data_IF_655160530913
#
_entry.id   IF_655160530913
#
_cell.length_a   1.000
_cell.length_b   1.000
_cell.length_c   1.000
_cell.angle_alpha   90.00
_cell.angle_beta   90.00
_cell.angle_gamma   90.00
#
_symmetry.space_group_name_H-M   'P 1'
#
loop_
_entity.id
_entity.type
_entity.pdbx_description
1 polymer ?
#
# COMPACT_ATOMS: atom_id res chain seq x y z
N UNK A 1 0.78 8.52 25.29
CA UNK A 1 0.16 8.13 24.45
C UNK A 1 0.60 8.76 23.19
N UNK A 2 0.04 7.34 21.90
CA UNK A 2 1.17 8.15 20.81
C UNK A 2 -0.52 9.33 19.78
N UNK A 3 0.06 10.45 19.81
CA UNK A 3 -0.93 10.92 18.56
C UNK A 3 -2.80 9.85 17.91
N UNK A 4 -3.05 10.49 17.55
CA UNK A 4 -4.36 10.07 16.98
C UNK A 4 -4.00 10.04 15.84
N UNK A 5 -3.27 10.67 14.87
CA UNK A 5 -2.75 10.65 13.47
C UNK A 5 -1.59 9.88 13.46
N UNK A 6 -0.90 9.52 14.21
CA UNK A 6 0.08 8.57 14.20
C UNK A 6 -0.37 7.33 14.24
N UNK A 7 -1.46 7.01 15.22
CA UNK A 7 -1.98 5.75 15.64
C UNK A 7 -2.85 5.29 14.25
N UNK A 8 -3.39 6.08 13.62
CA UNK A 8 -4.06 6.02 12.27
C UNK A 8 -3.29 5.59 11.10
N UNK A 9 -2.11 6.45 11.24
CA UNK A 9 -0.58 6.18 10.14
C UNK A 9 -0.55 5.30 9.76
N UNK A 10 -0.05 4.79 11.25
CA UNK A 10 1.07 3.44 11.69
C UNK A 10 -0.43 1.68 11.24
N UNK A 11 -1.67 2.37 11.55
CA UNK A 11 -2.59 0.72 10.96
C UNK A 11 -2.39 0.69 9.33
N UNK A 12 -2.38 2.03 8.82
CA UNK A 12 -1.98 2.35 7.09
C UNK A 12 -1.00 1.77 6.35
N UNK A 13 -0.29 1.66 7.80
CA UNK A 13 1.31 1.07 6.66
C UNK A 13 1.57 -0.22 7.29
N UNK A 14 0.96 -0.52 8.41
CA UNK A 14 1.52 -2.07 8.54
C UNK A 14 0.81 -2.90 7.81
N UNK A 15 -0.22 -3.26 7.09
CA UNK A 15 -0.85 -3.65 6.24
C UNK A 15 0.49 -4.13 4.84
N UNK A 16 1.10 -2.87 4.37
CA UNK A 16 2.12 -3.28 2.99
C UNK A 16 3.16 -4.13 3.97
N UNK A 17 3.60 -3.84 4.71
CA UNK A 17 4.56 -4.56 5.31
C UNK A 17 4.26 -6.59 5.56
N UNK A 18 3.10 -6.49 5.82
CA UNK A 18 2.27 -7.84 6.02
C UNK A 18 2.24 -8.71 4.90
N UNK A 19 1.69 -8.19 3.88
CA UNK A 19 1.38 -8.27 2.84
C UNK A 19 2.73 -8.50 2.37
N UNK A 20 3.61 -7.49 2.25
CA UNK A 20 4.72 -7.82 1.33
C UNK A 20 5.37 -8.97 2.48
N UNK A 21 5.66 -9.23 3.66
CA UNK A 21 6.31 -10.42 4.20
C UNK A 21 5.65 -11.65 3.58
N UNK A 22 4.33 -11.38 3.59
CA UNK A 22 3.52 -13.07 3.17
C UNK A 22 3.72 -13.53 1.60
N UNK A 23 3.68 -12.37 0.92
CA UNK A 23 3.73 -12.94 -0.55
C UNK A 23 5.14 -12.94 -0.79
N UNK A 24 6.72 -12.45 0.04
CA UNK A 24 7.73 -13.00 -0.29
C UNK A 24 8.19 -14.12 -0.01
N UNK A 25 7.37 -14.84 1.78
CA UNK A 25 7.15 -16.02 2.10
C UNK A 25 6.86 -17.23 0.90
N UNK A 26 5.81 -16.81 0.44
CA UNK A 26 5.42 -17.47 -0.88
C UNK A 26 6.48 -18.08 -2.11
N UNK A 27 6.88 -16.23 -2.35
CA UNK A 27 7.91 -16.60 -3.34
C UNK A 27 9.22 -17.49 -3.35
N UNK A 28 9.64 -17.18 -1.63
CA UNK A 28 10.85 -18.20 -1.51
C UNK A 28 10.31 -19.81 -1.42
N UNK A 29 9.28 -20.16 -1.45
CA UNK A 29 8.94 -21.84 -1.45
C UNK A 29 8.34 -22.41 -2.46
N UNK A 30 8.01 -21.19 -3.72
CA UNK A 30 7.64 -21.15 -5.03
C UNK A 30 9.08 -21.39 -5.67
N UNK A 31 10.19 -20.61 -5.40
CA UNK A 31 11.58 -20.72 -6.16
C UNK A 31 12.25 -21.88 -5.71
N UNK A 32 12.00 -22.14 -4.36
CA UNK A 32 12.78 -23.68 -3.90
C UNK A 32 11.77 -25.08 -4.92
N UNK A 33 10.75 -24.41 -4.80
CA UNK A 33 10.13 -25.59 -5.70
C UNK A 33 10.07 -25.50 -7.32
N UNK A 34 10.74 -24.39 -8.24
CA UNK A 34 10.96 -24.44 -9.61
C UNK A 34 12.52 -24.50 -9.34
N UNK A 35 13.29 -24.13 -8.56
CA UNK A 35 15.09 -24.90 -8.62
C UNK A 35 14.92 -26.59 -8.20
N UNK A 36 13.97 -26.80 -7.60
CA UNK A 36 14.49 -28.43 -7.04
C UNK A 36 15.66 -28.55 -6.44
N UNK A 37 16.18 -29.66 -7.32
CA UNK A 37 17.98 -29.76 -6.16
C UNK A 37 18.71 -28.87 -6.97
N UNK A 38 18.74 -27.75 -7.47
CA UNK A 38 19.66 -27.22 -8.01
C UNK A 38 20.22 -26.61 -7.03
N UNK A 39 21.55 -26.29 -7.03
CA UNK A 39 22.56 -25.56 -5.84
C UNK A 39 22.95 -24.19 -6.25
N UNK A 40 22.58 -23.74 -7.32
CA UNK A 40 22.60 -22.37 -7.89
C UNK A 40 21.47 -22.43 -9.07
N UNK A 41 21.32 -20.91 -9.65
CA UNK A 41 20.86 -20.28 -10.22
C UNK A 41 20.97 -20.49 -11.35
N UNK A 42 20.72 -21.30 -13.07
CA UNK A 42 21.06 -21.67 -13.89
C UNK A 42 21.64 -20.92 -14.85
N UNK A 43 20.90 -19.54 -14.94
CA UNK A 43 21.36 -18.33 -15.89
C UNK A 43 22.25 -17.04 -15.24
N UNK A 44 22.32 -17.34 -14.41
CA UNK A 44 23.37 -16.01 -13.43
C UNK A 44 24.91 -17.23 -12.56
N UNK A 45 24.56 -18.39 -12.36
CA UNK A 45 25.61 -19.48 -11.76
C UNK A 45 25.73 -18.90 -10.52
N UNK A 46 24.99 -18.32 -10.04
CA UNK A 46 24.79 -17.79 -8.06
C UNK A 46 24.46 -18.91 -7.48
N UNK A 47 25.77 -19.34 -6.45
CA UNK A 47 25.15 -20.22 -5.55
C UNK A 47 23.71 -20.06 -5.00
N UNK A 48 22.71 -20.82 -4.98
CA UNK A 48 21.23 -20.77 -4.10
C UNK A 48 21.65 -21.42 -2.90
N UNK A 49 21.00 -20.83 -1.94
CA UNK A 49 21.07 -20.73 -0.72
C UNK A 49 19.89 -20.55 0.07
N UNK A 50 18.84 -21.93 0.05
CA UNK A 50 17.18 -21.62 0.45
C UNK A 50 17.73 -21.43 2.40
N UNK A 51 18.31 -21.74 2.53
CA UNK A 51 18.01 -21.53 3.84
C UNK A 51 18.55 -19.62 4.86
N UNK A 52 19.39 -19.32 4.05
CA UNK A 52 19.78 -17.92 3.65
C UNK A 52 18.42 -16.72 2.96
N UNK A 53 17.93 -17.69 1.84
CA UNK A 53 16.47 -17.10 1.30
C UNK A 53 15.37 -16.69 2.22
N UNK A 54 15.19 -17.83 2.74
CA UNK A 54 14.19 -18.14 3.18
C UNK A 54 13.87 -16.64 4.71
N UNK A 55 14.89 -16.17 5.00
CA UNK A 55 15.15 -14.93 6.41
C UNK A 55 14.97 -14.00 5.20
N UNK A 56 16.19 -13.93 4.24
CA UNK A 56 16.60 -12.14 3.43
C UNK A 56 16.01 -11.91 2.89
N UNK A 57 15.44 -12.43 1.60
CA UNK A 57 14.17 -12.21 1.03
C UNK A 57 12.74 -11.30 1.71
N UNK A 58 12.34 -12.27 2.77
CA UNK A 58 11.14 -11.77 3.42
C UNK A 58 11.50 -10.68 4.21
N UNK A 59 12.45 -10.16 4.79
CA UNK A 59 13.31 -8.96 5.33
C UNK A 59 13.34 -8.27 4.71
N UNK A 60 13.76 -8.18 3.26
CA UNK A 60 13.87 -7.09 2.72
C UNK A 60 12.56 -6.55 1.73
N UNK A 61 11.45 -7.88 1.89
CA UNK A 61 10.56 -7.30 1.29
C UNK A 61 9.52 -6.51 2.08
N UNK A 62 9.69 -7.22 3.09
CA UNK A 62 9.04 -6.41 4.48
C UNK A 62 9.86 -5.10 4.66
N UNK A 63 10.51 -4.78 4.68
CA UNK A 63 11.07 -3.26 4.55
C UNK A 63 10.69 -2.21 3.35
N UNK A 64 11.05 -2.98 2.27
CA UNK A 64 10.30 -2.39 1.01
C UNK A 64 8.60 -2.29 1.37
N UNK A 65 8.03 -3.52 1.58
CA UNK A 65 6.28 -3.02 2.17
C UNK A 65 6.32 -1.56 3.28
N UNK A 66 7.60 -1.33 4.23
CA UNK A 66 6.94 -0.84 5.11
C UNK A 66 7.63 0.88 4.61
N UNK A 67 8.47 0.94 3.91
CA UNK A 67 8.50 2.23 2.59
C UNK A 67 7.93 2.66 1.97
N UNK A 68 7.02 1.59 1.13
CA UNK A 68 5.90 1.98 0.36
C UNK A 68 4.88 2.70 0.83
N UNK A 69 4.52 1.48 2.41
CA UNK A 69 3.54 1.96 3.02
C UNK A 69 3.55 3.83 3.54
N UNK A 70 5.00 4.15 3.91
CA UNK A 70 5.06 5.37 4.40
C UNK A 70 4.70 6.30 3.21
N UNK A 71 5.81 6.08 1.74
CA UNK A 71 5.26 7.26 0.81
C UNK A 71 3.74 6.85 0.54
N UNK A 72 2.80 6.09 0.16
CA UNK A 72 1.78 6.12 0.17
C UNK A 72 1.23 7.22 1.12
N UNK A 73 1.16 7.14 2.14
CA UNK A 73 0.52 7.99 3.08
C UNK A 73 0.73 9.57 3.37
N UNK A 74 2.32 9.04 3.10
CA UNK A 74 2.52 10.99 3.20
C UNK A 74 2.95 11.93 2.26
N UNK A 75 3.01 11.25 0.84
CA UNK A 75 2.61 11.73 -0.66
C UNK A 75 1.72 11.43 -1.59
N UNK A 76 1.52 9.96 -1.66
CA UNK A 76 0.83 9.90 -2.82
C UNK A 76 -1.12 9.92 -2.09
N UNK A 77 -1.38 9.25 -1.15
CA UNK A 77 -2.80 9.75 -0.63
C UNK A 77 -3.11 10.68 -0.67
N UNK A 78 -2.19 12.01 -0.09
CA UNK A 78 -2.74 13.21 -0.46
C UNK A 78 -2.55 13.92 -2.00
N UNK A 79 -1.40 13.65 -2.56
CA UNK A 79 -1.34 13.87 -4.09
C UNK A 79 -2.42 13.45 -5.21
N UNK A 80 -2.89 12.44 -4.61
CA UNK A 80 -3.71 11.65 -5.88
C UNK A 80 -5.50 11.90 -5.21
N UNK A 81 -5.63 12.47 -4.38
CA UNK A 81 -6.82 12.68 -3.60
C UNK A 81 -7.99 12.95 -4.18
N UNK A 82 -7.93 14.08 -5.18
CA UNK A 82 -9.24 14.12 -6.27
C UNK A 82 -9.41 13.56 -7.97
N UNK A 83 -8.20 12.40 -7.73
CA UNK A 83 -8.40 11.43 -8.84
C UNK A 83 -9.13 10.13 -8.89
N UNK A 84 -9.46 10.15 -9.99
CA UNK A 84 -10.55 8.95 -10.18
C UNK A 84 -9.62 7.70 -9.68
N UNK A 85 -10.55 6.84 -9.25
CA UNK A 85 -10.05 5.64 -8.76
C UNK A 85 -9.25 4.79 -9.54
N UNK A 86 -9.50 4.40 -10.93
CA UNK A 86 -8.66 3.57 -11.79
C UNK A 86 -6.96 4.19 -12.26
N UNK A 87 -7.20 5.96 -12.27
CA UNK A 87 -6.23 6.39 -12.67
C UNK A 87 -5.08 6.59 -11.44
N UNK A 88 -5.94 6.83 -9.91
CA UNK A 88 -4.62 6.76 -9.38
C UNK A 88 -4.12 4.81 -9.02
N UNK A 89 -4.82 3.41 -8.95
CA UNK A 89 -4.24 2.81 -9.40
C UNK A 89 -3.29 2.64 -10.81
N UNK A 90 -3.77 2.94 -11.81
CA UNK A 90 -2.44 3.07 -12.77
C UNK A 90 -1.40 3.62 -12.50
N UNK A 91 -1.14 5.19 -12.36
CA UNK A 91 -0.35 5.78 -12.02
C UNK A 91 0.72 5.57 -10.96
N UNK A 92 -0.17 5.14 -9.46
CA UNK A 92 1.09 4.85 -8.91
C UNK A 92 1.68 3.34 -9.20
N UNK A 93 0.53 2.22 -9.36
CA UNK A 93 1.68 1.18 -10.02
C UNK A 93 3.22 1.28 -10.81
N UNK A 94 2.72 2.18 -11.79
CA UNK A 94 3.57 2.37 -12.51
C UNK A 94 5.02 2.92 -11.62
N UNK A 95 4.30 3.87 -10.56
CA UNK A 95 6.00 4.73 -10.16
C UNK A 95 6.45 3.02 -8.80
N UNK A 96 5.40 2.58 -8.37
CA UNK A 96 6.04 1.60 -7.36
C UNK A 96 6.48 0.74 -8.29
N UNK A 97 6.37 0.00 -9.30
CA UNK A 97 7.39 -0.80 -9.82
C UNK A 97 8.66 -0.11 -10.38
N UNK A 98 8.52 0.84 -10.75
CA UNK A 98 10.01 1.93 -11.03
C UNK A 98 10.92 1.97 -10.06
N UNK A 99 10.13 1.92 -8.80
CA UNK A 99 11.24 1.94 -7.51
C UNK A 99 11.83 0.76 -7.45
N UNK A 100 10.94 -0.50 -7.41
CA UNK A 100 10.69 -1.64 -7.41
C UNK A 100 12.48 -2.51 -8.03
N UNK A 101 12.15 -1.42 -9.60
CA UNK A 101 12.92 -1.99 -10.23
C UNK A 101 14.64 -1.34 -9.19
N UNK A 102 14.47 -0.18 -9.02
CA UNK A 102 15.93 0.62 -8.89
C UNK A 102 15.96 -0.13 -7.32
N UNK A 103 15.35 -0.54 -6.54
CA UNK A 103 15.77 -1.55 -5.41
C UNK A 103 16.33 -2.91 -5.69
N UNK A 104 15.45 -3.27 -6.96
CA UNK A 104 16.45 -4.70 -7.62
C UNK A 104 17.73 -4.44 -7.52
N UNK A 105 17.84 -3.54 -8.66
CA UNK A 105 19.25 -3.42 -9.23
C UNK A 105 20.13 -2.71 -8.01
N UNK A 106 19.84 -2.03 -7.20
CA UNK A 106 20.88 -2.15 -5.59
C UNK A 106 21.00 -3.00 -5.02
N UNK A 107 20.29 -4.11 -5.05
CA UNK A 107 20.27 -5.15 -4.42
C UNK A 107 20.86 -6.09 -5.02
N UNK A 108 21.02 -6.57 -6.32
CA UNK A 108 22.03 -7.09 -7.36
C UNK A 108 23.18 -6.49 -6.73
N UNK A 109 23.00 -5.22 -7.27
CA UNK A 109 24.88 -3.95 -6.59
C UNK A 109 25.43 -4.63 -5.46
N UNK A 110 24.54 -5.01 -4.48
CA UNK A 110 24.95 -5.18 -2.97
C UNK A 110 25.61 -6.47 -2.87
N UNK A 111 24.75 -7.60 -4.08
CA UNK A 111 25.04 -9.08 -4.02
C UNK A 111 26.21 -9.17 -4.55
N UNK A 112 26.26 -8.42 -5.58
CA UNK A 112 27.57 -9.04 -6.66
C UNK A 112 29.16 -7.79 -5.63
N UNK A 113 29.00 -7.19 -4.83
CA UNK A 113 29.74 -6.65 -3.69
C UNK A 113 30.49 -7.56 -2.92
N UNK A 114 29.48 -8.34 -1.91
CA UNK A 114 30.11 -9.50 -1.43
C UNK A 114 30.01 -10.47 -1.72
N UNK A 115 29.48 -10.94 -3.11
CA UNK A 115 30.23 -12.41 -3.85
C UNK A 115 31.75 -12.29 -4.26
N UNK A 116 31.87 -10.98 -4.69
CA UNK A 116 33.44 -10.60 -5.16
C UNK A 116 33.72 -9.64 -4.15
N UNK A 117 34.69 -10.32 -3.22
CA UNK A 117 35.53 -9.81 -2.69
C UNK A 117 36.68 -8.94 -3.02
N UNK A 118 36.51 -7.43 -3.36
CA UNK A 118 37.22 -6.02 -4.17
C UNK A 118 37.75 -6.56 -5.50
N UNK A 119 37.57 -7.27 -6.48
CA UNK A 119 37.92 -7.81 -7.91
C UNK A 119 36.70 -7.17 -8.63
N UNK A 120 37.37 -6.76 -9.94
CA UNK A 120 37.10 -5.68 -11.05
C UNK A 120 35.63 -5.57 -11.46
N UNK A 121 35.35 -4.35 -11.47
CA UNK A 121 34.16 -3.56 -11.60
C UNK A 121 33.55 -4.27 -12.86
N UNK A 122 34.04 -5.08 -13.79
CA UNK A 122 33.44 -5.82 -14.80
C UNK A 122 33.16 -6.61 -15.00
N UNK A 123 33.86 -7.69 -13.62
CA UNK A 123 32.99 -8.86 -13.33
C UNK A 123 32.37 -8.47 -12.53
N UNK A 124 31.84 -7.82 -11.75
CA UNK A 124 30.51 -7.36 -10.92
C UNK A 124 29.30 -7.61 -11.74
N UNK A 125 29.47 -6.77 -13.24
CA UNK A 125 28.21 -6.55 -14.03
C UNK A 125 27.94 -7.60 -14.38
N UNK A 126 28.68 -9.31 -14.47
CA UNK A 126 28.40 -10.29 -15.70
C UNK A 126 26.88 -10.94 -14.91
N UNK A 127 26.72 -11.16 -13.86
CA UNK A 127 25.61 -12.10 -13.33
C UNK A 127 24.55 -11.08 -13.30
N UNK A 128 24.46 -9.79 -12.82
CA UNK A 128 23.47 -8.95 -13.41
C UNK A 128 22.94 -8.91 -14.38
N UNK A 129 23.85 -8.58 -15.09
CA UNK A 129 23.35 -7.94 -16.41
C UNK A 129 22.27 -9.24 -17.32
N UNK A 130 22.86 -10.87 -17.33
CA UNK A 130 22.29 -12.05 -17.53
C UNK A 130 21.07 -12.03 -16.77
N UNK A 131 21.07 -12.03 -15.52
CA UNK A 131 19.31 -11.70 -14.95
C UNK A 131 18.39 -10.56 -15.89
N UNK A 132 18.97 -9.70 -15.51
CA UNK A 132 18.23 -8.31 -16.12
C UNK A 132 18.03 -8.78 -17.72
N UNK A 133 18.48 -9.67 -18.73
CA UNK A 133 18.47 -9.87 -19.77
C UNK A 133 17.48 -11.18 -20.64
N UNK A 134 17.18 -11.22 -19.33
CA UNK A 134 16.98 -13.14 -19.12
C UNK A 134 14.93 -13.14 -19.25
N UNK A 135 14.35 -14.32 -19.68
CA UNK A 135 12.85 -14.05 -19.26
C UNK A 135 12.38 -14.06 -18.13
N UNK A 136 13.40 -14.65 -16.85
CA UNK A 136 13.25 -14.61 -15.80
C UNK A 136 12.86 -13.58 -14.87
N UNK A 137 13.52 -12.20 -15.70
CA UNK A 137 12.93 -10.84 -14.71
C UNK A 137 11.13 -10.33 -15.39
N UNK A 138 11.05 -11.11 -16.50
CA UNK A 138 9.18 -10.92 -16.75
C UNK A 138 8.82 -11.54 -15.67
N UNK A 139 9.07 -12.85 -15.42
CA UNK A 139 7.95 -13.65 -14.17
C UNK A 139 8.20 -13.17 -12.76
N UNK A 140 9.58 -12.59 -12.38
CA UNK A 140 9.77 -11.91 -11.08
C UNK A 140 9.03 -10.55 -11.49
N UNK A 141 8.87 -9.52 -12.08
CA UNK A 141 8.28 -8.50 -12.19
C UNK A 141 6.70 -8.44 -12.29
N UNK A 142 6.08 -9.53 -13.15
CA UNK A 142 4.96 -9.84 -12.92
C UNK A 142 4.19 -10.35 -11.69
N UNK A 143 5.63 -11.16 -11.01
CA UNK A 143 4.63 -11.24 -9.36
C UNK A 143 4.89 -10.04 -8.65
N UNK A 144 5.85 -9.26 -8.83
CA UNK A 144 6.07 -8.10 -7.67
C UNK A 144 4.81 -7.04 -8.05
N UNK A 145 4.15 -7.01 -9.92
CA UNK A 145 3.49 -6.45 -10.14
C UNK A 145 2.19 -6.50 -9.35
N UNK A 146 2.00 -7.62 -9.49
CA UNK A 146 0.76 -8.58 -8.37
C UNK A 146 0.60 -8.09 -7.38
N UNK A 147 1.90 -8.15 -6.51
CA UNK A 147 1.91 -7.78 -5.04
C UNK A 147 1.55 -6.07 -5.15
N UNK A 148 1.93 -5.23 -5.86
CA UNK A 148 1.95 -3.89 -6.07
C UNK A 148 0.06 -3.47 -5.95
N UNK A 149 -0.11 -4.20 -7.07
CA UNK A 149 -1.64 -3.87 -7.17
C UNK A 149 -2.52 -4.17 -6.35
N UNK A 150 -2.81 -5.35 -5.87
CA UNK A 150 -3.20 -5.67 -4.61
C UNK A 150 -2.88 -5.37 -3.29
N UNK A 151 -1.79 -4.57 -3.15
CA UNK A 151 -1.62 -3.87 -2.04
C UNK A 151 -1.97 -2.43 -2.40
N UNK A 152 -2.36 -2.01 -3.08
CA UNK A 152 -3.07 -0.70 -3.63
C UNK A 152 -4.19 -0.96 -3.87
N UNK A 153 -4.74 -1.83 -4.74
CA UNK A 153 -6.28 -2.27 -4.20
C UNK A 153 -7.01 -2.11 -2.43
N UNK A 154 -5.90 -2.95 -1.99
CA UNK A 154 -5.84 -2.75 -0.66
C UNK A 154 -6.38 -1.91 0.39
N UNK A 155 -5.36 -0.84 -0.14
CA UNK A 155 -5.58 0.66 0.43
C UNK A 155 -6.26 1.32 -0.23
N UNK A 156 -6.74 1.95 -1.37
CA UNK A 156 -7.69 2.10 -1.72
C UNK A 156 -9.31 1.82 -1.72
N UNK A 157 -9.31 0.44 -1.40
CA UNK A 157 -10.39 -0.25 -0.95
C UNK A 157 -10.40 0.11 0.64
N UNK A 158 -9.71 0.16 1.32
CA UNK A 158 -10.02 0.72 2.45
C UNK A 158 -9.93 2.01 3.33
N UNK A 159 -9.64 2.41 2.14
CA UNK A 159 -9.64 4.35 2.32
C UNK A 159 -11.49 4.83 1.94
N UNK A 160 -12.47 3.77 0.76
CA UNK A 160 -13.35 4.43 0.87
C UNK A 160 -14.14 3.59 1.55
N UNK A 161 -13.71 2.32 1.96
CA UNK A 161 -15.21 1.62 3.22
C UNK A 161 -15.04 2.51 4.61
N UNK A 162 -13.79 3.01 4.71
CA UNK A 162 -13.83 3.47 6.52
C UNK A 162 -12.60 2.81 7.11
N UNK A 163 -12.04 3.33 8.32
CA UNK A 163 -10.63 2.11 8.71
C UNK A 163 -11.54 1.38 9.50
N UNK A 164 -12.60 1.99 10.02
CA UNK A 164 -12.70 0.89 11.36
C UNK A 164 -14.11 -0.18 10.69
N UNK A 165 -15.02 0.43 9.34
CA UNK A 165 -15.71 -0.59 8.75
C UNK A 165 -14.70 -2.14 7.89
N UNK A 166 -13.99 -2.14 7.24
CA UNK A 166 -13.06 -2.86 6.99
C UNK A 166 -12.25 -4.00 8.05
N UNK A 167 -12.22 -3.65 8.93
CA UNK A 167 -11.81 -4.60 10.10
C UNK A 167 -12.91 -5.12 10.31
N UNK A 168 -14.22 -4.77 10.69
CA UNK A 168 -15.27 -5.08 11.31
C UNK A 168 -15.94 -5.91 10.46
N UNK A 169 -16.15 -6.08 8.88
CA UNK A 169 -15.72 -6.76 7.84
C UNK A 169 -15.49 -7.94 8.32
N UNK A 170 -13.70 -7.98 8.02
CA UNK A 170 -12.85 -9.18 8.09
C UNK A 170 -13.08 -10.02 9.66
N UNK A 171 -13.22 -9.31 10.67
CA UNK A 171 -13.55 -10.17 12.21
C UNK A 171 -14.79 -10.57 12.30
N UNK A 172 -16.11 -10.16 11.03
CA UNK A 172 -17.38 -10.95 11.81
C UNK A 172 -18.47 -9.89 12.09
N UNK A 173 -17.93 -8.65 12.71
CA UNK A 173 -18.68 -7.91 13.34
C UNK A 173 -19.51 -6.64 12.71
N UNK A 174 -19.47 -6.54 11.73
CA UNK A 174 -20.18 -6.58 10.60
C UNK A 174 -21.39 -6.87 10.40
N UNK A 175 -21.45 -8.31 10.48
CA UNK A 175 -22.48 -9.21 10.37
C UNK A 175 -23.71 -9.64 11.03
N UNK A 176 -22.84 -9.39 12.29
CA UNK A 176 -23.67 -9.18 13.98
C UNK A 176 -23.79 -8.04 15.00
N UNK A 177 -25.06 -7.50 15.35
CA UNK A 177 -25.06 -6.63 15.96
C UNK A 177 -24.46 -6.77 17.45
N UNK A 178 -23.63 -5.56 17.47
CA UNK A 178 -22.85 -5.24 18.74
C UNK A 178 -23.11 -4.39 19.83
N UNK A 179 -23.34 -4.65 21.23
CA UNK A 179 -23.71 -3.05 21.65
C UNK A 179 -22.48 -2.54 21.98
N UNK A 180 -22.70 -1.52 21.80
CA UNK A 180 -21.48 -0.45 21.88
C UNK A 180 -21.79 0.91 22.67
N UNK A 181 -21.48 1.98 23.49
CA UNK A 181 -21.10 3.09 23.94
C UNK A 181 -20.86 3.82 22.65
N UNK A 182 -21.47 4.74 22.26
CA UNK A 182 -21.05 5.98 21.66
C UNK A 182 -21.25 6.64 21.58
N UNK A 183 -21.03 8.36 21.31
CA UNK A 183 -21.20 9.92 21.49
C UNK A 183 -21.51 9.64 19.78
N UNK A 184 -22.53 10.61 19.68
CA UNK A 184 -23.00 11.25 18.29
C UNK A 184 -23.04 12.59 18.51
N UNK A 185 -22.66 12.76 17.14
CA UNK A 185 -22.96 14.31 16.72
C UNK A 185 -23.33 14.28 15.40
N UNK A 186 -24.25 15.72 15.47
CA UNK A 186 -24.89 15.79 14.11
C UNK A 186 -24.16 17.38 13.61
N UNK A 187 -23.73 17.28 12.40
CA UNK A 187 -23.41 18.73 11.85
C UNK A 187 -24.47 19.01 10.58
N UNK A 188 -24.90 20.04 10.52
CA UNK A 188 -25.59 20.26 9.79
C UNK A 188 -25.46 21.54 8.49
N UNK A 189 -25.51 22.23 7.70
CA UNK A 189 -25.22 23.51 6.55
C UNK A 189 -26.06 24.22 6.89
N UNK A 190 -25.89 25.41 7.71
CA UNK A 190 -26.96 26.32 7.43
C UNK A 190 -27.11 27.03 5.59
N UNK A 191 -28.59 26.68 5.41
CA UNK A 191 -29.36 27.51 4.47
C UNK A 191 -28.82 26.68 3.50
N UNK A 192 -28.32 25.34 3.11
CA UNK A 192 -28.04 24.59 2.40
C UNK A 192 -28.98 24.64 1.05
N UNK A 193 -30.39 24.46 1.46
CA UNK A 193 -31.27 24.57 0.28
C UNK A 193 -31.44 25.78 -0.87
N UNK A 194 -30.95 26.96 -0.36
CA UNK A 194 -31.21 28.09 -0.57
C UNK A 194 -29.59 28.23 -1.52
N UNK A 195 -28.46 27.50 -0.81
CA UNK A 195 -27.06 27.43 -1.67
C UNK A 195 -27.44 26.75 -2.55
N UNK A 196 -28.22 25.67 -2.30
CA UNK A 196 -28.63 24.75 -3.81
C UNK A 196 -28.73 25.04 -4.74
N UNK A 197 -30.16 25.87 -4.57
CA UNK A 197 -31.18 26.63 -5.49
C UNK A 197 -30.03 27.63 -6.64
N UNK A 198 -29.01 28.65 -5.73
CA UNK A 198 -28.63 29.63 -6.50
C UNK A 198 -27.13 29.09 -7.25
N UNK A 199 -26.81 27.74 -6.62
CA UNK A 199 -25.44 27.29 -7.30
C UNK A 199 -25.95 26.56 -8.39
N UNK A 200 -27.12 25.54 -7.85
CA UNK A 200 -27.55 24.36 -9.03
C UNK A 200 -26.99 23.17 -8.51
N UNK A 201 -27.05 22.22 -8.78
CA UNK A 201 -27.07 20.77 -8.49
C UNK A 201 -26.02 20.48 -8.29
N UNK A 202 -24.63 20.64 -9.85
CA UNK A 202 -23.62 20.13 -9.96
C UNK A 202 -22.71 21.16 -8.85
N UNK A 203 -22.67 22.36 -9.20
CA UNK A 203 -22.09 23.14 -7.76
C UNK A 203 -21.88 22.94 -6.80
N UNK A 204 -23.35 22.75 -6.57
CA UNK A 204 -23.65 23.08 -5.34
C UNK A 204 -22.99 20.86 -4.69
N UNK A 205 -22.71 19.96 -5.49
CA UNK A 205 -21.90 18.73 -4.86
C UNK A 205 -20.68 19.02 -5.03
N UNK A 206 -20.53 19.70 -5.62
CA UNK A 206 -18.70 19.81 -5.70
C UNK A 206 -18.36 20.49 -4.59
N UNK A 207 -19.50 21.94 -4.15
CA UNK A 207 -18.98 22.11 -2.91
C UNK A 207 -19.36 21.70 -2.02
N UNK A 208 -20.51 20.62 -1.66
CA UNK A 208 -20.31 19.80 -0.71
C UNK A 208 -19.02 19.33 -0.39
N UNK A 209 -18.67 18.23 -1.69
CA UNK A 209 -17.39 17.53 -1.51
C UNK A 209 -16.62 18.07 -0.66
N UNK A 210 -16.21 19.62 -1.10
CA UNK A 210 -14.95 20.07 -0.71
C UNK A 210 -15.39 20.81 1.40
N UNK A 211 -16.66 21.18 1.47
CA UNK A 211 -17.13 21.32 2.46
C UNK A 211 -16.60 20.25 3.28
N UNK A 212 -17.36 18.41 3.04
CA UNK A 212 -16.96 17.73 4.14
C UNK A 212 -15.64 17.56 4.04
N UNK A 213 -14.64 17.23 3.08
CA UNK A 213 -12.96 17.18 3.21
C UNK A 213 -12.82 18.00 3.89
N UNK A 214 -12.92 19.23 4.30
CA UNK A 214 -12.29 20.50 5.00
C UNK A 214 -13.11 19.72 6.35
N UNK A 215 -13.90 19.31 6.46
CA UNK A 215 -14.11 19.02 8.28
C UNK A 215 -13.95 17.82 8.74
N UNK A 216 -13.10 16.55 7.51
CA UNK A 216 -13.04 15.53 7.72
C UNK A 216 -11.68 15.98 8.92
N UNK A 217 -10.87 16.58 8.50
CA UNK A 217 -9.45 16.69 9.02
C UNK A 217 -9.31 17.01 10.32
N UNK A 218 -10.98 17.56 11.07
CA UNK A 218 -10.97 17.89 12.45
C UNK A 218 -11.57 16.93 13.18
N UNK A 219 -12.39 15.94 12.42
CA UNK A 219 -12.93 14.70 12.68
C UNK A 219 -11.54 13.64 13.28
N UNK A 220 -10.38 13.20 12.03
CA UNK A 220 -9.43 12.42 12.27
C UNK A 220 -8.51 13.49 13.55
N UNK A 221 -8.51 14.26 13.49
CA UNK A 221 -7.74 15.21 14.72
C UNK A 221 -8.22 14.58 16.39
N UNK A 222 -9.57 14.10 16.31
CA UNK A 222 -10.56 14.22 17.70
C UNK A 222 -10.83 13.15 17.91
N UNK A 223 -10.18 12.07 17.00
CA UNK A 223 -10.02 10.55 17.27
C UNK A 223 -11.81 10.22 16.78
N UNK A 224 -12.54 11.00 16.18
CA UNK A 224 -14.33 10.55 15.50
C UNK A 224 -13.83 9.73 14.23
N UNK A 225 -14.79 9.30 14.24
CA UNK A 225 -15.02 8.40 13.01
C UNK A 225 -16.09 8.92 12.08
N UNK A 226 -16.77 9.41 10.74
CA UNK A 226 -17.82 9.80 9.88
C UNK A 226 -18.49 8.14 10.54
N UNK A 227 -20.02 8.44 10.51
CA UNK A 227 -20.73 7.20 10.76
C UNK A 227 -21.65 7.52 9.02
N UNK A 228 -21.84 8.36 9.02
CA UNK A 228 -22.41 8.77 7.79
C UNK A 228 -22.87 9.83 6.96
N UNK A 229 -22.99 9.99 5.98
CA UNK A 229 -22.97 11.58 4.81
C UNK A 229 -24.94 11.62 4.85
N UNK A 230 -25.32 12.44 5.03
CA UNK A 230 -27.11 12.40 5.24
C UNK A 230 -27.44 13.46 4.18
N UNK A 231 -27.22 13.70 2.94
CA UNK A 231 -27.41 14.85 1.91
C UNK A 231 -26.42 16.21 2.40
N UNK A 232 -26.77 17.40 3.03
CA UNK A 232 -25.60 17.95 3.51
C UNK A 232 -25.31 18.15 4.75
N UNK A 233 -25.62 17.01 5.92
CA UNK A 233 -25.60 16.82 7.08
C UNK A 233 -24.60 15.41 7.32
N UNK A 234 -23.48 15.81 8.28
CA UNK A 234 -22.66 14.88 8.73
C UNK A 234 -22.46 14.08 9.88
N UNK A 235 -22.66 12.58 10.07
CA UNK A 235 -23.10 12.26 11.27
C UNK A 235 -21.64 11.63 11.66
N UNK A 236 -21.24 11.85 12.90
CA UNK A 236 -20.02 12.13 13.39
C UNK A 236 -20.19 10.81 14.92
N UNK A 237 -19.36 9.97 15.04
CA UNK A 237 -19.17 9.54 16.18
C UNK A 237 -17.79 9.00 16.94
N UNK A 238 -17.52 8.58 18.09
CA UNK A 238 -16.96 8.76 19.07
C UNK A 238 -17.03 7.07 19.77
#
# INVERSE_FOLDING_TARGET
MLSPKITRNITRIVPFGVLWLFFSLLYTVLEKGLLGNLDHYPITGVPYDFARNVFTIPAASLLMGILSGILEITYFSKRFIKKSFTAKIIFKSILYLLILIVFLLILSFINSLIAHNGQNINELSSPTRAFFTSYSIIGILLYIASIVVITQFYAEFRESIGLGTLNNFFLGTYHRPVVEERIFMFVDMKSSTTIAENLGHVKYFEMLKEYFFDLSGAVINHTGAIYQYAGDEMIITW
#
